data_IF_015365381719
#
_entry.id   IF_015365381719
#
_cell.length_a   1.000
_cell.length_b   1.000
_cell.length_c   1.000
_cell.angle_alpha   90.00
_cell.angle_beta   90.00
_cell.angle_gamma   90.00
#
_symmetry.space_group_name_H-M   'P 1'
#
loop_
_entity.id
_entity.type
_entity.pdbx_description
1 polymer ?
#
# COMPACT_ATOMS: atom_id res chain seq x y z
N UNK A 1 -39.63 -24.88 4.59
CA UNK A 1 -39.53 -23.98 4.19
C UNK A 1 -39.40 -23.16 4.81
N UNK A 2 -37.44 -22.35 4.98
CA UNK A 2 -36.85 -21.78 3.91
C UNK A 2 -37.30 -20.83 3.42
N UNK A 3 -36.92 -19.50 3.65
CA UNK A 3 -35.12 -19.22 3.88
C UNK A 3 -35.25 -17.78 4.18
N UNK A 4 -34.18 -17.75 5.49
CA UNK A 4 -34.17 -16.32 6.23
C UNK A 4 -32.76 -15.97 5.00
N UNK A 5 -32.64 -14.27 5.15
CA UNK A 5 -31.82 -13.90 4.45
C UNK A 5 -30.90 -13.88 5.38
N UNK A 6 -29.93 -14.38 4.71
CA UNK A 6 -28.07 -14.02 5.94
C UNK A 6 -27.72 -12.46 5.18
N UNK A 7 -28.09 -11.40 5.30
CA UNK A 7 -27.72 -10.18 5.15
C UNK A 7 -26.47 -10.04 5.90
N UNK A 8 -25.01 -10.58 5.32
CA UNK A 8 -23.83 -10.57 5.35
C UNK A 8 -23.27 -8.70 5.42
N UNK A 9 -23.81 -8.21 6.49
CA UNK A 9 -23.01 -6.55 6.72
C UNK A 9 -21.67 -7.04 6.64
N UNK A 10 -21.22 -7.23 5.43
CA UNK A 10 -19.62 -6.91 5.11
C UNK A 10 -19.19 -5.39 5.53
N UNK A 11 -18.42 -4.86 6.66
CA UNK A 11 -17.71 -3.48 7.11
C UNK A 11 -17.46 -2.64 5.54
N UNK A 12 -17.59 -1.66 5.76
CA UNK A 12 -17.65 -0.61 4.64
C UNK A 12 -15.80 -0.85 4.38
N UNK A 13 -15.51 -0.84 2.99
CA UNK A 13 -14.00 -1.36 2.52
C UNK A 13 -13.85 0.42 2.39
N UNK A 14 -13.07 0.72 3.55
CA UNK A 14 -12.46 2.22 3.72
C UNK A 14 -11.30 2.72 2.03
N UNK A 15 -12.56 2.93 0.90
CA UNK A 15 -11.72 3.33 -0.22
C UNK A 15 -10.65 4.16 -0.03
N UNK A 16 -9.46 4.66 1.24
CA UNK A 16 -9.16 6.01 1.41
C UNK A 16 -7.86 6.44 0.11
N UNK A 17 -7.46 4.67 -0.44
CA UNK A 17 -6.28 4.57 -1.75
C UNK A 17 -6.53 5.56 -2.79
N UNK A 18 -7.52 5.78 -3.40
CA UNK A 18 -8.06 6.68 -4.86
C UNK A 18 -7.78 8.08 -4.61
N UNK A 19 -7.91 8.56 -3.52
CA UNK A 19 -7.63 10.14 -3.83
C UNK A 19 -5.48 10.35 -3.34
N UNK A 20 -5.11 9.48 -2.55
CA UNK A 20 -3.64 9.81 -2.27
C UNK A 20 -2.93 8.92 -3.34
N UNK A 21 -3.44 8.26 -4.47
CA UNK A 21 -2.51 7.45 -5.54
C UNK A 21 -2.37 8.44 -7.07
N UNK A 22 -3.82 9.20 -6.88
CA UNK A 22 -4.34 10.51 -7.96
C UNK A 22 -3.56 11.85 -7.98
N UNK A 23 -3.47 12.17 -6.71
CA UNK A 23 -2.30 13.27 -6.00
C UNK A 23 -1.29 12.96 -6.60
N UNK A 24 -0.22 12.18 -6.21
CA UNK A 24 0.76 11.17 -6.49
C UNK A 24 1.04 11.36 -7.65
N UNK A 25 0.18 10.31 -8.46
CA UNK A 25 0.42 10.36 -10.07
C UNK A 25 0.29 11.51 -11.13
N UNK A 26 -0.69 12.43 -10.20
CA UNK A 26 -0.63 13.89 -10.84
C UNK A 26 0.43 14.72 -11.12
N UNK A 27 1.02 14.87 -9.43
CA UNK A 27 2.65 15.24 -9.11
C UNK A 27 3.81 14.44 -9.97
N UNK A 28 3.75 13.24 -10.13
CA UNK A 28 4.74 12.96 -11.22
C UNK A 28 4.53 12.98 -12.43
N UNK A 29 3.65 12.95 -13.35
CA UNK A 29 3.00 13.63 -14.41
C UNK A 29 3.79 14.88 -14.15
N UNK A 30 3.27 15.81 -13.63
CA UNK A 30 3.74 17.17 -13.10
C UNK A 30 5.34 16.98 -13.58
N UNK A 31 5.82 16.35 -12.82
CA UNK A 31 7.60 16.46 -12.31
C UNK A 31 7.97 15.59 -13.75
N UNK A 32 7.56 15.37 -14.86
CA UNK A 32 7.93 14.73 -15.90
C UNK A 32 7.89 15.54 -16.95
N UNK A 33 7.15 16.69 -16.71
CA UNK A 33 6.35 17.46 -17.91
C UNK A 33 7.43 18.65 -18.22
N UNK A 34 7.80 19.06 -16.11
CA UNK A 34 8.27 19.97 -16.00
C UNK A 34 10.10 19.69 -16.11
N UNK A 35 10.10 18.77 -16.23
CA UNK A 35 11.68 18.67 -16.44
C UNK A 35 11.24 18.36 -18.24
N UNK A 36 10.72 18.00 -18.92
CA UNK A 36 10.48 17.94 -20.27
C UNK A 36 10.82 19.42 -20.58
N UNK A 37 9.79 20.49 -20.19
CA UNK A 37 9.53 22.28 -20.77
C UNK A 37 11.13 22.79 -19.85
N UNK A 38 11.92 22.00 -18.61
CA UNK A 38 12.97 22.72 -18.23
C UNK A 38 14.41 22.13 -19.45
N UNK A 39 14.40 21.26 -19.89
CA UNK A 39 14.97 20.71 -21.05
C UNK A 39 14.97 21.18 -22.32
N UNK A 40 13.58 21.93 -22.77
CA UNK A 40 13.61 22.38 -23.91
C UNK A 40 13.26 23.72 -23.43
N UNK A 41 13.12 24.47 -22.31
CA UNK A 41 13.78 26.07 -21.98
C UNK A 41 15.61 25.97 -21.96
N UNK A 42 15.95 24.97 -21.41
CA UNK A 42 17.77 24.68 -21.46
C UNK A 42 18.39 25.12 -22.69
N UNK A 43 17.91 24.17 -23.94
CA UNK A 43 18.00 24.04 -25.13
C UNK A 43 17.58 25.84 -25.70
N UNK A 44 16.49 26.41 -25.52
CA UNK A 44 16.57 27.40 -26.14
C UNK A 44 17.14 28.59 -25.42
N UNK A 45 17.83 28.51 -24.22
CA UNK A 45 18.50 29.53 -23.81
C UNK A 45 20.00 29.68 -24.00
N UNK A 46 20.72 28.52 -24.54
CA UNK A 46 21.95 27.73 -25.09
C UNK A 46 22.31 27.75 -26.34
N UNK A 47 21.58 27.80 -27.12
CA UNK A 47 21.69 27.77 -28.68
C UNK A 47 20.96 28.38 -29.77
N UNK A 48 20.18 28.87 -28.81
CA UNK A 48 18.13 29.43 -29.83
C UNK A 48 18.41 28.55 -31.38
N UNK A 49 17.75 27.31 -31.34
CA UNK A 49 17.78 26.51 -32.28
C UNK A 49 16.78 27.12 -33.16
N UNK A 50 16.55 26.63 -34.60
CA UNK A 50 15.45 27.38 -35.67
C UNK A 50 14.30 26.73 -35.14
N UNK A 51 12.76 27.58 -35.75
CA UNK A 51 11.78 26.77 -34.89
C UNK A 51 11.28 26.40 -35.43
N UNK A 52 12.17 25.32 -36.30
CA UNK A 52 11.58 23.98 -37.52
C UNK A 52 12.05 22.87 -36.30
N UNK A 53 13.15 23.08 -35.38
CA UNK A 53 13.76 22.12 -34.81
C UNK A 53 12.97 21.72 -33.51
N UNK A 54 13.06 23.02 -32.86
CA UNK A 54 12.36 22.72 -31.56
C UNK A 54 11.02 21.87 -31.66
N UNK A 55 10.23 22.71 -32.97
CA UNK A 55 8.94 21.70 -32.91
C UNK A 55 8.67 20.50 -32.69
N UNK A 56 9.72 20.07 -33.95
CA UNK A 56 10.14 18.76 -33.99
C UNK A 56 10.25 17.95 -32.73
N UNK A 57 11.30 18.26 -31.62
CA UNK A 57 11.45 18.23 -30.79
C UNK A 57 10.38 18.16 -29.41
N UNK A 58 9.96 19.18 -29.76
CA UNK A 58 8.64 18.66 -28.39
C UNK A 58 7.59 17.95 -29.33
N UNK A 59 7.33 17.96 -30.18
CA UNK A 59 6.27 16.29 -30.52
C UNK A 59 6.90 15.27 -30.46
N UNK A 60 8.25 15.13 -30.78
CA UNK A 60 8.90 14.11 -30.42
C UNK A 60 8.99 13.37 -28.73
N UNK A 61 9.18 14.83 -28.15
CA UNK A 61 9.09 14.77 -26.51
C UNK A 61 7.89 13.98 -26.26
N UNK A 62 6.87 15.18 -26.35
CA UNK A 62 5.50 14.69 -26.31
C UNK A 62 4.62 13.33 -26.38
N UNK A 63 4.97 12.88 -27.84
CA UNK A 63 4.93 11.59 -28.35
C UNK A 63 5.25 10.58 -26.97
N UNK A 64 6.60 10.21 -27.20
CA UNK A 64 7.37 9.65 -26.67
C UNK A 64 6.91 9.35 -25.03
N UNK A 65 7.08 10.40 -24.92
CA UNK A 65 6.77 10.63 -23.00
C UNK A 65 5.70 10.22 -22.53
N UNK A 66 4.40 10.76 -23.55
CA UNK A 66 2.59 10.24 -22.93
C UNK A 66 2.81 8.83 -23.55
N UNK A 67 3.53 8.01 -24.57
CA UNK A 67 3.66 6.20 -24.47
C UNK A 67 4.22 5.71 -23.68
N UNK A 68 5.80 5.82 -23.12
CA UNK A 68 6.41 5.81 -22.01
C UNK A 68 5.69 5.90 -20.97
N UNK A 69 4.52 6.90 -20.59
CA UNK A 69 4.40 6.69 -19.55
C UNK A 69 3.04 5.80 -18.91
N UNK A 70 1.91 6.10 -20.30
CA UNK A 70 0.86 5.11 -20.40
C UNK A 70 1.28 3.74 -20.30
N UNK A 71 2.57 3.11 -21.26
CA UNK A 71 2.70 2.24 -21.56
C UNK A 71 3.10 1.45 -20.30
N UNK A 72 4.34 1.92 -19.57
CA UNK A 72 4.95 1.80 -18.19
C UNK A 72 3.95 1.62 -17.10
N UNK A 73 2.88 2.17 -17.09
CA UNK A 73 1.83 2.15 -16.06
C UNK A 73 0.96 1.25 -16.06
N UNK A 74 0.87 0.82 -17.49
CA UNK A 74 -0.06 -0.18 -17.88
C UNK A 74 0.34 -1.41 -18.05
N UNK A 75 1.68 -1.68 -18.17
CA UNK A 75 2.23 -2.63 -18.17
C UNK A 75 2.51 -2.77 -16.46
N UNK A 76 2.84 -2.20 -15.36
CA UNK A 76 2.78 -2.17 -14.12
C UNK A 76 1.51 -2.56 -13.32
N UNK A 77 0.50 -1.85 -13.84
CA UNK A 77 -0.92 -2.34 -13.52
C UNK A 77 -1.52 -3.44 -14.21
N UNK A 78 -0.67 -4.06 -14.74
CA UNK A 78 -0.87 -5.89 -15.51
C UNK A 78 -0.71 -6.75 -14.78
N UNK A 79 0.70 -6.46 -14.46
CA UNK A 79 1.97 -7.19 -14.00
C UNK A 79 1.62 -7.36 -12.49
N UNK A 80 1.34 -6.53 -11.16
CA UNK A 80 0.09 -6.14 -10.66
C UNK A 80 -0.79 -7.00 -9.95
N UNK A 81 -1.43 -7.21 -11.22
CA UNK A 81 -2.93 -7.99 -11.39
C UNK A 81 -2.37 -9.24 -11.59
N UNK A 82 -1.72 -9.89 -12.71
CA UNK A 82 -1.49 -10.87 -13.45
C UNK A 82 -0.65 -11.76 -12.72
N UNK A 83 0.90 -11.39 -12.21
CA UNK A 83 1.31 -12.08 -11.74
C UNK A 83 1.67 -11.98 -9.95
N UNK A 84 1.74 -13.25 -9.79
CA UNK A 84 2.02 -13.32 -8.33
C UNK A 84 3.68 -13.15 -7.73
N UNK A 85 3.88 -11.98 -8.73
CA UNK A 85 5.84 -11.71 -7.92
C UNK A 85 6.27 -11.27 -6.48
N UNK A 86 7.42 -11.69 -6.09
CA UNK A 86 7.61 -11.03 -4.80
C UNK A 86 7.73 -9.61 -5.34
N UNK A 87 7.85 -8.74 -3.77
CA UNK A 87 8.07 -7.36 -3.98
C UNK A 87 9.10 -7.09 -4.58
N UNK A 88 10.63 -7.68 -4.70
CA UNK A 88 11.80 -7.63 -5.05
C UNK A 88 11.61 -7.50 -6.81
N UNK A 89 10.97 -8.47 -7.41
CA UNK A 89 10.91 -8.70 -8.47
C UNK A 89 9.87 -7.51 -9.01
N UNK A 90 8.97 -7.55 -8.21
CA UNK A 90 8.15 -6.04 -8.91
C UNK A 90 9.00 -4.64 -9.02
N UNK A 91 9.89 -4.51 -7.54
CA UNK A 91 10.88 -3.42 -7.74
C UNK A 91 11.97 -3.33 -8.78
N UNK A 92 12.24 -4.57 -9.12
CA UNK A 92 13.45 -4.63 -10.17
C UNK A 92 12.94 -4.72 -11.12
N UNK A 93 11.21 -4.92 -11.69
CA UNK A 93 10.70 -5.31 -13.10
C UNK A 93 10.56 -2.83 -12.98
N UNK A 94 9.99 -2.44 -12.40
CA UNK A 94 9.52 -1.22 -12.22
C UNK A 94 11.50 0.06 -12.94
N UNK A 95 12.44 -0.46 -12.26
CA UNK A 95 13.69 0.05 -12.15
C UNK A 95 13.64 -0.49 -14.22
N UNK A 96 13.70 -1.82 -14.42
CA UNK A 96 14.04 -2.34 -15.40
C UNK A 96 13.17 -1.70 -16.84
N UNK A 97 11.98 -1.49 -16.57
CA UNK A 97 10.98 -0.72 -17.69
C UNK A 97 11.39 0.93 -17.64
N UNK A 98 11.64 1.53 -16.78
CA UNK A 98 12.40 2.99 -16.38
C UNK A 98 13.60 2.80 -17.29
N UNK A 99 14.83 1.82 -17.15
CA UNK A 99 15.86 1.91 -17.89
C UNK A 99 15.42 1.41 -19.25
N UNK A 100 14.71 0.93 -19.74
CA UNK A 100 14.44 0.45 -20.81
C UNK A 100 14.06 0.95 -21.86
N UNK A 101 12.87 2.15 -21.60
CA UNK A 101 12.29 3.50 -21.75
C UNK A 101 13.85 4.50 -22.23
N UNK A 102 14.29 5.09 -21.10
CA UNK A 102 15.41 5.48 -21.24
C UNK A 102 16.36 5.16 -22.06
N UNK A 103 16.99 3.75 -22.16
CA UNK A 103 17.80 3.04 -23.71
C UNK A 103 16.76 3.76 -25.01
N UNK A 104 15.82 3.17 -24.72
CA UNK A 104 15.25 3.70 -25.86
C UNK A 104 15.19 5.50 -26.51
N UNK A 105 15.03 6.01 -25.45
CA UNK A 105 14.68 7.31 -25.74
C UNK A 105 15.90 7.88 -26.38
N UNK A 106 17.18 7.45 -25.65
CA UNK A 106 18.34 7.36 -25.95
C UNK A 106 18.61 7.18 -27.29
N UNK A 107 18.53 5.86 -27.65
CA UNK A 107 18.92 5.69 -28.94
C UNK A 107 17.99 6.08 -29.98
N UNK A 108 16.95 6.46 -30.11
CA UNK A 108 15.88 7.20 -31.04
C UNK A 108 16.80 8.31 -31.00
N UNK A 109 16.67 9.83 -30.32
CA UNK A 109 17.55 10.66 -30.35
C UNK A 109 18.53 10.90 -30.97
N UNK A 110 19.70 9.55 -30.42
CA UNK A 110 21.66 9.80 -31.29
C UNK A 110 20.66 9.26 -32.60
N UNK A 111 19.34 8.44 -33.01
CA UNK A 111 19.08 8.05 -34.86
C UNK A 111 18.95 9.30 -35.43
N UNK A 112 18.07 10.34 -34.59
CA UNK A 112 18.06 11.74 -35.12
C UNK A 112 18.22 12.90 -35.40
N UNK A 113 19.94 12.63 -34.24
CA UNK A 113 21.24 13.41 -34.57
C UNK A 113 21.79 13.02 -35.85
N UNK A 114 22.28 11.79 -35.74
CA UNK A 114 22.96 10.96 -37.18
C UNK A 114 22.39 11.26 -38.77
N UNK A 115 21.17 12.53 -38.47
CA UNK A 115 20.23 12.78 -39.40
C UNK A 115 20.38 14.22 -40.05
N UNK A 116 21.07 15.25 -38.65
CA UNK A 116 21.02 16.38 -39.12
C UNK A 116 22.52 17.30 -38.38
N UNK A 117 23.13 17.50 -39.58
CA UNK A 117 24.81 17.46 -38.79
C UNK A 117 25.28 18.42 -38.25
N UNK A 118 24.31 19.04 -36.78
CA UNK A 118 24.51 20.24 -36.51
C UNK A 118 24.26 21.07 -34.98
N UNK A 119 23.56 19.93 -34.32
CA UNK A 119 23.04 20.28 -32.92
C UNK A 119 22.96 18.77 -31.79
N UNK A 120 23.97 18.46 -31.39
CA UNK A 120 24.22 17.14 -31.36
C UNK A 120 24.21 16.83 -29.31
N UNK A 121 24.73 17.83 -29.07
CA UNK A 121 24.64 17.53 -27.41
C UNK A 121 23.62 18.07 -26.54
N UNK A 122 22.80 19.36 -27.07
CA UNK A 122 21.94 19.29 -26.37
C UNK A 122 20.47 18.49 -26.35
N UNK A 123 20.15 17.70 -27.61
CA UNK A 123 19.25 16.70 -27.33
C UNK A 123 19.39 15.46 -26.49
N UNK A 124 20.78 15.24 -27.02
CA UNK A 124 21.16 14.02 -25.72
C UNK A 124 21.29 13.95 -24.27
N UNK A 125 21.30 15.64 -23.80
CA UNK A 125 21.15 15.82 -22.37
C UNK A 125 19.45 16.12 -21.89
N UNK A 126 18.48 16.94 -23.11
CA UNK A 126 17.23 16.67 -22.62
C UNK A 126 16.29 15.26 -22.72
N UNK A 127 17.18 14.50 -23.56
CA UNK A 127 16.54 12.60 -24.17
C UNK A 127 17.37 12.38 -22.34
N UNK A 128 18.31 12.49 -22.18
CA UNK A 128 18.81 12.11 -20.56
C UNK A 128 18.50 12.62 -19.34
N UNK A 129 18.44 13.81 -19.46
CA UNK A 129 16.86 14.42 -18.35
C UNK A 129 15.53 14.17 -18.35
N UNK A 130 15.19 13.27 -19.55
CA UNK A 130 13.54 12.74 -19.49
C UNK A 130 13.81 11.70 -19.01
N UNK A 131 14.89 10.70 -19.50
CA UNK A 131 14.83 9.35 -19.14
C UNK A 131 14.91 9.09 -17.84
N UNK A 132 16.00 10.36 -16.80
CA UNK A 132 15.89 9.72 -15.40
C UNK A 132 14.85 10.16 -14.80
N UNK A 133 14.38 10.99 -15.16
CA UNK A 133 12.90 11.66 -14.90
C UNK A 133 11.72 10.59 -14.63
N UNK A 134 11.64 9.85 -16.25
CA UNK A 134 10.79 8.59 -16.35
C UNK A 134 10.89 7.48 -14.88
N UNK A 135 12.44 7.49 -15.22
CA UNK A 135 12.66 6.13 -14.27
C UNK A 135 12.40 6.63 -12.47
N UNK A 136 12.81 7.94 -12.56
CA UNK A 136 12.76 8.05 -11.26
C UNK A 136 10.84 8.30 -10.64
N UNK A 137 10.29 7.99 -11.88
CA UNK A 137 8.73 8.33 -12.01
C UNK A 137 8.09 6.99 -11.30
N UNK A 138 8.87 5.86 -12.03
CA UNK A 138 8.79 4.43 -12.13
C UNK A 138 8.64 3.72 -10.60
N UNK A 139 10.35 4.08 -10.31
CA UNK A 139 10.65 4.11 -8.97
C UNK A 139 9.79 4.08 -7.92
N UNK A 140 9.83 5.61 -7.97
CA UNK A 140 8.94 6.19 -7.21
C UNK A 140 7.37 5.49 -6.84
N UNK A 141 6.99 5.45 -7.97
CA UNK A 141 5.83 4.99 -7.75
C UNK A 141 5.40 3.59 -7.37
N UNK A 142 6.52 2.56 -7.59
CA UNK A 142 6.42 1.22 -6.77
C UNK A 142 6.91 1.31 -5.38
N UNK A 143 8.06 2.33 -5.00
CA UNK A 143 7.97 2.74 -3.68
C UNK A 143 7.10 3.16 -2.90
N UNK A 144 6.06 3.49 -3.42
CA UNK A 144 4.93 4.17 -2.25
C UNK A 144 3.87 2.91 -1.96
N UNK A 145 3.27 2.30 -3.89
CA UNK A 145 2.09 1.01 -3.62
C UNK A 145 3.07 0.26 -2.77
N UNK A 146 4.03 0.21 -2.09
CA UNK A 146 4.58 -0.84 -1.11
C UNK A 146 4.55 -0.16 0.03
N UNK A 147 5.13 1.22 0.24
CA UNK A 147 4.53 1.87 1.48
C UNK A 147 3.63 1.83 2.15
N UNK A 148 2.67 2.01 1.24
CA UNK A 148 1.08 2.23 1.82
C UNK A 148 0.69 1.00 2.19
N UNK A 149 1.29 -0.21 1.43
CA UNK A 149 0.90 -1.51 2.33
C UNK A 149 1.47 -1.89 3.69
N UNK A 150 2.53 -1.73 3.62
CA UNK A 150 3.49 -1.47 5.14
C UNK A 150 2.88 -1.02 5.96
N UNK A 151 2.11 0.33 5.15
CA UNK A 151 1.67 1.52 6.80
C UNK A 151 0.31 0.88 7.14
N UNK A 152 -0.54 0.28 6.17
CA UNK A 152 -1.91 -0.51 6.48
C UNK A 152 -1.41 -1.49 7.75
N UNK A 153 -0.75 -2.35 7.38
CA UNK A 153 0.20 -3.75 8.73
C UNK A 153 0.44 -2.48 10.13
N UNK A 154 0.97 -2.12 9.44
CA UNK A 154 1.74 -1.14 10.92
C UNK A 154 0.37 -0.24 12.13
N UNK A 155 -0.62 0.10 10.87
CA UNK A 155 -1.60 0.60 11.63
C UNK A 155 -2.63 -0.02 12.23
N UNK A 156 -2.84 -1.63 11.53
CA UNK A 156 -3.40 -2.76 12.39
C UNK A 156 -2.48 -3.37 13.34
N UNK A 157 -1.34 -3.39 13.42
CA UNK A 157 -0.87 -3.98 14.33
C UNK A 157 -1.02 -3.13 15.93
N UNK A 158 -1.04 -1.89 15.33
CA UNK A 158 -1.06 -0.61 16.91
C UNK A 158 -2.86 -1.00 17.18
N UNK A 159 -3.49 -0.85 16.33
CA UNK A 159 -5.26 -1.36 16.72
C UNK A 159 -4.98 -2.97 17.27
N UNK A 160 -4.43 -3.61 17.03
CA UNK A 160 -4.02 -4.82 17.60
C UNK A 160 -3.74 -4.59 19.60
N UNK A 161 -2.36 -4.07 19.16
CA UNK A 161 -1.98 -3.41 20.41
C UNK A 161 -3.01 -2.88 21.73
N UNK A 162 -3.79 -1.93 21.04
CA UNK A 162 -4.91 -1.25 21.55
C UNK A 162 -6.27 -2.32 22.28
N UNK A 163 -5.95 -3.73 22.02
CA UNK A 163 -7.28 -4.40 21.92
C UNK A 163 -8.39 -4.19 21.06
N UNK A 164 -7.88 -3.92 19.67
CA UNK A 164 -9.11 -3.82 18.89
C UNK A 164 -8.98 -4.91 17.78
N UNK A 165 -9.65 -6.08 17.99
CA UNK A 165 -9.26 -7.17 17.22
C UNK A 165 -10.06 -7.62 16.04
N UNK A 166 -10.96 -6.95 16.15
CA UNK A 166 -12.04 -7.26 14.59
C UNK A 166 -11.49 -6.53 13.68
N UNK A 167 -10.47 -5.73 13.48
CA UNK A 167 -9.86 -5.56 12.14
C UNK A 167 -9.04 -6.13 11.45
N UNK A 168 -9.35 -6.09 10.29
CA UNK A 168 -9.02 -6.92 9.11
C UNK A 168 -8.00 -6.37 8.18
N UNK A 169 -6.46 -6.06 7.91
CA UNK A 169 -6.11 -5.74 7.13
C UNK A 169 -6.44 -6.04 5.39
N UNK A 170 -6.31 -7.21 4.91
CA UNK A 170 -7.12 -7.74 3.80
C UNK A 170 -6.25 -7.24 2.64
N UNK A 171 -5.27 -7.49 2.75
CA UNK A 171 -3.88 -6.86 1.20
C UNK A 171 -4.12 -7.81 -0.01
N UNK A 172 -4.10 -7.48 -0.74
CA UNK A 172 -4.84 -8.14 -2.46
C UNK A 172 -3.17 -8.50 -2.91
N UNK A 173 -2.95 -9.50 -3.52
CA UNK A 173 -2.02 -10.62 -3.88
C UNK A 173 -1.40 -11.51 -3.05
N UNK A 174 -0.40 -11.67 -3.61
CA UNK A 174 0.41 -13.25 -3.03
C UNK A 174 2.05 -13.01 -2.91
N UNK A 175 1.85 -11.77 -2.47
CA UNK A 175 3.28 -11.52 -2.23
C UNK A 175 3.46 -11.60 -1.29
N UNK A 176 5.17 -11.40 -0.16
CA UNK A 176 5.60 -11.69 1.39
C UNK A 176 4.76 -10.56 1.75
N UNK A 177 4.33 -9.39 1.58
CA UNK A 177 3.60 -8.07 2.16
C UNK A 177 2.01 -8.57 2.52
N UNK A 178 1.25 -9.42 1.58
CA UNK A 178 -0.11 -10.15 1.44
C UNK A 178 0.67 -11.47 2.56
N UNK A 179 1.23 -12.17 2.11
CA UNK A 179 1.34 -12.98 3.29
C UNK A 179 2.05 -12.68 4.88
N UNK A 180 1.93 -11.16 5.25
CA UNK A 180 2.80 -10.67 5.97
C UNK A 180 1.17 -10.16 6.76
N UNK A 181 0.15 -9.85 6.10
CA UNK A 181 -0.79 -9.59 6.29
C UNK A 181 -1.44 -10.28 6.72
N UNK A 182 -1.39 -11.46 5.98
CA UNK A 182 -2.56 -12.56 6.64
C UNK A 182 -2.22 -13.59 7.52
N UNK A 183 -0.95 -13.26 7.99
CA UNK A 183 -0.08 -13.86 9.37
C UNK A 183 -0.66 -12.63 10.45
N UNK A 184 -0.71 -11.01 10.31
CA UNK A 184 -0.85 -10.85 11.42
C UNK A 184 -2.73 -10.72 11.12
N UNK A 185 -3.44 -10.59 10.34
CA UNK A 185 -4.69 -11.09 10.44
C UNK A 185 -4.85 -12.52 11.42
N UNK A 186 -4.28 -13.51 11.33
CA UNK A 186 -4.35 -14.86 12.09
C UNK A 186 -3.78 -14.58 13.43
N UNK A 187 -2.79 -13.94 13.26
CA UNK A 187 -2.46 -13.00 14.89
C UNK A 187 -3.69 -12.59 15.59
N UNK A 188 -4.29 -11.51 14.70
CA UNK A 188 -5.71 -10.83 15.77
C UNK A 188 -6.59 -11.87 16.03
N UNK A 189 -7.04 -13.11 15.50
CA UNK A 189 -8.20 -14.05 15.66
C UNK A 189 -7.35 -14.68 17.21
N UNK A 190 -6.30 -15.25 16.92
CA UNK A 190 -5.77 -15.75 17.71
C UNK A 190 -5.63 -14.84 19.45
N UNK A 191 -5.70 -13.83 19.42
CA UNK A 191 -5.76 -12.66 20.70
C UNK A 191 -7.26 -12.45 21.00
N UNK A 192 -8.23 -12.33 19.99
CA UNK A 192 -9.55 -12.56 20.27
C UNK A 192 -10.15 -13.63 20.92
N UNK A 193 -10.07 -14.61 20.16
CA UNK A 193 -10.09 -15.89 20.77
C UNK A 193 -9.87 -16.70 22.58
N UNK A 194 -8.09 -15.75 22.51
CA UNK A 194 -7.84 -16.05 23.93
C UNK A 194 -8.26 -15.12 24.62
N UNK A 195 -8.58 -13.57 24.54
CA UNK A 195 -9.72 -12.67 25.32
C UNK A 195 -11.13 -13.42 25.40
N UNK A 196 -11.80 -13.68 25.03
CA UNK A 196 -13.24 -14.26 24.88
C UNK A 196 -12.48 -15.78 26.03
N UNK A 197 -11.75 -16.49 25.96
CA UNK A 197 -11.88 -17.66 26.76
C UNK A 197 -11.16 -16.64 28.26
N UNK A 198 -10.45 -16.14 28.27
CA UNK A 198 -10.07 -15.51 29.68
C UNK A 198 -11.47 -14.74 30.15
N UNK A 199 -12.53 -13.86 29.19
CA UNK A 199 -13.49 -13.83 29.55
C UNK A 199 -14.98 -14.57 30.38
N UNK A 200 -14.69 -15.73 29.83
CA UNK A 200 -15.36 -16.63 30.26
C UNK A 200 -14.93 -17.25 31.17
N UNK A 201 -13.50 -17.90 31.63
CA UNK A 201 -12.84 -18.06 32.40
C UNK A 201 -13.30 -17.49 33.94
N UNK A 202 -13.43 -16.43 33.41
CA UNK A 202 -13.50 -14.93 34.44
C UNK A 202 -15.15 -14.67 35.35
N UNK A 203 -15.90 -15.29 34.29
CA UNK A 203 -17.49 -15.35 34.35
C UNK A 203 -17.96 -16.53 35.15
N UNK A 204 -17.30 -17.74 34.75
CA UNK A 204 -17.57 -18.97 35.36
C UNK A 204 -17.13 -19.10 36.85
N UNK A 205 -15.63 -18.50 36.98
CA UNK A 205 -15.11 -18.19 38.39
C UNK A 205 -15.92 -17.15 39.53
N UNK A 206 -16.18 -16.41 39.04
CA UNK A 206 -17.43 -15.03 39.49
C UNK A 206 -18.26 -16.58 39.81
N UNK A 207 -19.19 -16.99 38.96
CA UNK A 207 -20.44 -17.79 39.33
C UNK A 207 -19.92 -19.20 40.36
N UNK A 208 -18.98 -19.31 40.40
CA UNK A 208 -18.48 -20.97 41.32
C UNK A 208 -18.36 -20.28 42.66
N UNK A 209 -17.58 -19.17 42.63
CA UNK A 209 -17.31 -18.36 44.13
C UNK A 209 -18.85 -17.94 44.71
N UNK A 210 -19.69 -17.54 43.88
CA UNK A 210 -20.93 -16.85 44.34
C UNK A 210 -22.08 -18.58 45.18
N UNK A 211 -21.54 -19.20 44.11
CA UNK A 211 -22.83 -20.49 44.40
C UNK A 211 -21.88 -21.21 45.94
N UNK A 212 -20.59 -21.28 46.09
CA UNK A 212 -20.18 -21.56 47.29
C UNK A 212 -20.45 -21.07 48.53
N UNK A 213 -20.05 -19.48 47.96
CA UNK A 213 -20.51 -18.70 49.14
C UNK A 213 -22.13 -19.12 49.83
N UNK A 214 -22.87 -18.97 48.95
CA UNK A 214 -24.45 -19.31 48.70
C UNK A 214 -24.44 -20.96 49.81
N UNK A 215 -23.74 -21.41 49.54
CA UNK A 215 -24.05 -23.01 50.24
C UNK A 215 -23.39 -23.10 51.42
N UNK A 216 -22.23 -22.60 51.93
CA UNK A 216 -21.73 -21.91 53.02
C UNK A 216 -22.58 -21.49 54.02
N UNK A 217 -22.90 -19.76 53.47
CA UNK A 217 -24.45 -19.61 54.41
C UNK A 217 -24.89 -20.34 55.27
N UNK A 218 -25.70 -20.88 54.81
CA UNK A 218 -26.75 -21.90 55.43
C UNK A 218 -26.17 -22.55 56.84
N UNK A 219 -24.96 -23.32 56.67
CA UNK A 219 -24.30 -24.39 57.53
C UNK A 219 -24.25 -23.66 58.81
N UNK A 220 -22.85 -22.40 58.14
CA UNK A 220 -22.91 -21.40 58.92
C UNK A 220 -23.74 -20.57 59.94
N UNK A 221 -24.93 -20.33 59.36
CA UNK A 221 -25.78 -19.88 60.51
C UNK A 221 -26.63 -20.66 60.99
N UNK A 222 -26.67 -21.99 60.77
CA UNK A 222 -26.88 -22.94 61.78
C UNK A 222 -26.06 -23.33 62.87
N UNK A 223 -24.59 -23.36 62.42
CA UNK A 223 -23.94 -23.80 63.43
C UNK A 223 -23.51 -22.68 64.76
N UNK A 224 -23.65 -21.25 63.86
CA UNK A 224 -23.98 -19.83 64.97
C UNK A 224 -24.88 -19.97 65.96
N UNK A 225 -26.06 -20.46 65.38
CA UNK A 225 -27.51 -20.22 65.90
C UNK A 225 -27.39 -21.62 66.97
N UNK A 226 -26.40 -22.52 66.89
CA UNK A 226 -26.41 -23.69 68.48
C UNK A 226 -25.28 -23.22 69.18
N UNK A 227 -24.19 -22.47 68.85
CA UNK A 227 -23.21 -21.46 69.49
C UNK A 227 -24.20 -20.79 70.42
N UNK A 228 -24.92 -19.55 69.96
CA UNK A 228 -25.89 -18.64 70.44
C UNK A 228 -26.66 -19.35 72.04
N UNK A 229 -27.38 -20.68 71.52
CA UNK A 229 -28.31 -21.50 72.11
C UNK A 229 -27.57 -21.97 73.37
N UNK A 230 -26.46 -22.44 73.15
CA UNK A 230 -25.45 -22.58 74.32
C UNK A 230 -24.88 -21.75 75.27
N UNK A 231 -24.33 -20.66 74.63
CA UNK A 231 -24.30 -19.54 75.08
C UNK A 231 -25.25 -18.24 75.96
N UNK A 232 -26.89 -18.68 75.63
CA UNK A 232 -27.72 -18.22 76.71
C UNK A 232 -28.63 -19.37 77.36
N UNK A 233 -28.02 -20.21 77.09
CA UNK A 233 -29.13 -21.43 78.41
C UNK A 233 -27.99 -21.67 79.43
#
# INVERSE_FOLDING_TARGET
MNSADSNTTQPPRVRVAAGFAVRWAIAAVLSVVVAALAGTLALRLTMAPPMSDLRSFVIFLGITGGATLILGSAVLAFLERVVPLSVRAKAFLAVAIGSAVALLNVYVVARLMFISDEHDLPYLFAALVFAGGATMFFSYNAANAMTERVRRIATAVRDLADGRYDQRISLDGDDEVAELGRTVDRLAERLREAEEQRARLDRERRELTAAISHDLRTPLASVRAMTEALADG
#
